data_IF_399972691828
#
_entry.id   IF_399972691828
#
_cell.length_a   1.000
_cell.length_b   1.000
_cell.length_c   1.000
_cell.angle_alpha   90.00
_cell.angle_beta   90.00
_cell.angle_gamma   90.00
#
_symmetry.space_group_name_H-M   'P 1'
#
loop_
_entity.id
_entity.type
_entity.pdbx_description
1 polymer ?
#
# COMPACT_ATOMS: atom_id res chain seq x y z
N UNK A 1 -7.76 -24.34 29.73
CA UNK A 1 -7.96 -22.86 29.59
C UNK A 1 -6.75 -22.15 28.94
N UNK A 2 -6.38 -22.24 27.29
CA UNK A 2 -5.41 -21.23 27.08
C UNK A 2 -5.41 -19.84 26.45
N UNK A 3 -4.80 -18.92 27.19
CA UNK A 3 -5.41 -17.60 26.77
C UNK A 3 -4.51 -17.08 25.27
N UNK A 4 -6.06 -17.23 24.29
CA UNK A 4 -5.56 -16.56 23.13
C UNK A 4 -4.68 -15.42 23.01
N UNK A 5 -3.97 -15.32 22.95
CA UNK A 5 -2.58 -14.29 22.36
C UNK A 5 -3.52 -13.44 21.03
N UNK A 6 -4.42 -12.60 21.46
CA UNK A 6 -4.73 -11.68 20.66
C UNK A 6 -3.09 -10.49 19.33
N UNK A 7 -3.08 -11.27 18.68
CA UNK A 7 -1.98 -10.65 17.79
C UNK A 7 -2.97 -8.78 17.40
N UNK A 8 -1.96 -7.76 17.98
CA UNK A 8 -2.77 -6.39 18.25
C UNK A 8 -2.93 -5.80 16.74
N UNK A 9 -3.74 -5.38 16.36
CA UNK A 9 -4.61 -4.82 15.39
C UNK A 9 -3.72 -3.58 15.06
N UNK A 10 -3.33 -2.70 15.66
CA UNK A 10 -2.52 -1.43 15.49
C UNK A 10 -0.97 -1.83 14.69
N UNK A 11 -0.58 -3.20 14.65
CA UNK A 11 0.65 -3.17 13.34
C UNK A 11 0.05 -3.17 12.37
N UNK A 12 -1.35 -3.61 11.96
CA UNK A 12 -1.04 -3.71 10.20
C UNK A 12 -1.41 -2.46 9.90
N UNK A 13 -2.40 -1.43 10.93
CA UNK A 13 -2.65 -0.17 10.67
C UNK A 13 -1.64 1.13 10.70
N UNK A 14 -0.03 0.49 11.62
CA UNK A 14 0.83 1.71 11.69
C UNK A 14 1.79 0.59 10.37
N UNK A 15 1.30 0.06 9.62
CA UNK A 15 2.21 -0.17 8.69
C UNK A 15 1.66 0.62 7.24
N UNK A 16 0.06 1.31 7.23
CA UNK A 16 -0.65 1.58 6.79
C UNK A 16 -0.65 3.37 6.85
N UNK A 17 -0.39 3.52 7.64
CA UNK A 17 0.28 5.39 7.92
C UNK A 17 1.54 5.45 8.27
N UNK A 18 2.17 6.12 6.78
CA UNK A 18 3.04 6.65 6.33
C UNK A 18 2.64 8.33 7.42
N UNK A 19 3.60 8.98 7.86
CA UNK A 19 3.77 10.32 8.59
C UNK A 19 2.91 11.18 7.73
N UNK A 20 1.77 11.22 8.45
CA UNK A 20 0.63 12.52 7.73
C UNK A 20 1.89 14.01 7.54
N UNK A 21 1.70 13.96 6.10
CA UNK A 21 3.02 15.05 5.58
C UNK A 21 2.88 16.40 6.34
N UNK A 22 3.02 17.00 6.89
CA UNK A 22 3.46 18.43 7.53
C UNK A 22 2.06 19.08 7.17
N UNK A 23 1.13 19.08 6.86
CA UNK A 23 0.80 20.60 6.16
C UNK A 23 1.38 21.86 6.92
N UNK A 24 1.75 22.39 5.84
CA UNK A 24 2.78 23.49 6.11
C UNK A 24 1.67 24.41 6.68
N UNK A 25 1.51 25.06 7.69
CA UNK A 25 0.77 25.94 7.81
C UNK A 25 1.05 26.91 7.02
N UNK A 26 -0.27 28.08 6.50
CA UNK A 26 0.49 29.51 5.99
C UNK A 26 1.16 30.47 7.47
N UNK A 27 1.92 30.63 7.57
CA UNK A 27 2.55 31.42 8.12
C UNK A 27 1.98 33.16 8.41
N UNK A 28 1.58 33.33 9.72
CA UNK A 28 0.86 34.54 10.50
C UNK A 28 1.52 35.82 10.32
N UNK A 29 1.99 37.02 9.68
CA UNK A 29 2.38 38.08 10.05
C UNK A 29 2.73 39.27 9.33
N UNK A 30 1.54 40.03 9.61
CA UNK A 30 2.12 41.37 10.49
C UNK A 30 0.92 42.01 11.37
N UNK A 31 1.81 42.51 11.94
CA UNK A 31 0.97 42.98 13.26
C UNK A 31 0.95 44.58 12.45
N UNK A 32 -0.16 45.79 12.93
CA UNK A 32 -0.40 46.79 13.04
C UNK A 32 -1.28 47.45 14.17
N UNK A 33 -0.76 48.04 15.29
CA UNK A 33 -1.51 48.55 16.33
C UNK A 33 -2.22 49.59 15.56
N UNK A 34 -3.21 50.49 16.23
CA UNK A 34 -4.06 51.46 15.60
C UNK A 34 -5.50 51.58 16.52
N UNK A 35 -5.37 52.58 17.28
CA UNK A 35 -6.64 53.17 17.61
C UNK A 35 -7.19 53.94 17.11
N UNK A 36 -8.87 53.63 17.45
CA UNK A 36 -9.48 54.40 17.37
C UNK A 36 -10.70 54.92 16.56
N UNK A 37 -12.19 55.03 16.93
CA UNK A 37 -13.37 55.72 16.44
C UNK A 37 -14.12 55.03 15.53
N UNK A 38 -15.32 55.65 15.82
CA UNK A 38 -16.71 54.79 15.44
C UNK A 38 -17.30 55.84 14.49
N UNK A 39 -17.76 55.43 13.28
CA UNK A 39 -19.43 55.89 12.73
C UNK A 39 -19.44 55.11 11.20
N UNK A 40 -20.44 54.47 10.59
CA UNK A 40 -21.20 54.53 9.17
C UNK A 40 -21.03 53.96 8.75
N UNK A 41 -21.99 52.85 7.95
CA UNK A 41 -21.88 52.49 6.53
C UNK A 41 -21.91 51.49 6.11
N UNK A 42 -23.38 50.44 6.32
CA UNK A 42 -23.83 49.54 5.36
C UNK A 42 -23.06 49.08 4.18
N UNK A 43 -22.03 48.86 4.09
CA UNK A 43 -21.83 48.35 2.90
C UNK A 43 -20.37 47.42 3.35
N UNK A 44 -20.45 45.81 3.96
CA UNK A 44 -19.02 45.45 4.00
C UNK A 44 -19.69 43.72 3.58
N UNK A 45 -20.90 43.15 3.33
CA UNK A 45 -20.84 41.71 3.30
C UNK A 45 -20.70 41.20 2.21
N UNK A 46 -20.12 41.34 0.86
CA UNK A 46 -19.74 41.02 -0.24
C UNK A 46 -17.88 40.96 -0.22
N UNK A 47 -17.33 41.77 0.53
CA UNK A 47 -15.76 41.32 0.19
C UNK A 47 -14.99 40.44 0.71
N UNK A 48 -15.88 39.63 2.79
CA UNK A 48 -15.51 39.02 2.54
C UNK A 48 -15.95 37.45 2.53
N UNK A 49 -17.26 37.10 1.23
CA UNK A 49 -17.50 35.95 1.00
C UNK A 49 -16.49 35.93 -0.69
N UNK A 50 -16.24 36.57 -1.16
CA UNK A 50 -15.89 36.76 -2.45
C UNK A 50 -14.12 36.23 -2.32
N UNK A 51 -13.27 36.83 -1.03
CA UNK A 51 -11.93 36.14 -0.72
C UNK A 51 -12.12 35.36 -0.05
N UNK A 52 -13.14 35.04 0.34
CA UNK A 52 -13.20 33.32 1.04
C UNK A 52 -13.55 32.24 0.00
N UNK A 53 -14.23 32.65 -1.16
CA UNK A 53 -14.55 31.88 -2.49
C UNK A 53 -13.09 31.86 -3.23
N UNK A 54 -12.59 32.73 -3.63
CA UNK A 54 -10.92 33.25 -3.71
C UNK A 54 -9.93 31.59 -3.49
N UNK A 55 -10.24 31.48 -2.01
CA UNK A 55 -9.18 31.09 -1.51
C UNK A 55 -9.02 29.29 -1.92
N UNK A 56 -10.75 29.20 -1.47
CA UNK A 56 -11.15 27.71 -1.83
C UNK A 56 -11.08 27.56 -3.16
N UNK A 57 -11.18 28.06 -4.51
CA UNK A 57 -11.11 28.10 -5.66
C UNK A 57 -9.71 27.87 -6.16
N UNK A 58 -8.50 28.67 -5.19
CA UNK A 58 -7.07 28.20 -5.65
C UNK A 58 -6.78 27.13 -5.10
N UNK A 59 -7.13 26.51 -3.59
CA UNK A 59 -6.94 25.50 -3.14
C UNK A 59 -7.37 24.21 -3.97
N UNK A 60 -7.97 24.47 -4.54
CA UNK A 60 -8.86 23.28 -5.27
C UNK A 60 -8.05 22.90 -6.52
N UNK A 61 -7.78 23.99 -7.20
CA UNK A 61 -6.88 24.13 -8.25
C UNK A 61 -5.26 23.86 -8.22
N UNK A 62 -5.22 24.12 -6.78
CA UNK A 62 -3.89 23.06 -6.28
C UNK A 62 -4.20 21.69 -5.74
N UNK A 63 -4.92 21.47 -5.46
CA UNK A 63 -4.96 19.68 -5.32
C UNK A 63 -5.25 19.36 -6.16
N UNK A 64 -6.42 19.37 -7.43
CA UNK A 64 -6.46 19.04 -8.36
C UNK A 64 -4.91 19.14 -9.64
N UNK A 65 -4.51 20.09 -9.70
CA UNK A 65 -2.53 19.77 -10.30
C UNK A 65 -2.04 18.40 -9.48
N UNK A 66 -2.29 18.69 -8.02
CA UNK A 66 -1.37 17.62 -7.28
C UNK A 66 -1.74 16.15 -7.54
N UNK A 67 -3.28 16.23 -7.83
CA UNK A 67 -3.70 14.63 -8.19
C UNK A 67 -3.43 14.20 -9.64
N UNK A 68 -3.18 15.53 -10.67
CA UNK A 68 -2.82 15.18 -12.14
C UNK A 68 -1.74 14.55 -11.91
N UNK A 69 -1.01 15.08 -11.34
CA UNK A 69 0.91 14.76 -11.00
C UNK A 69 0.83 13.26 -10.59
N UNK A 70 -0.23 12.85 -9.48
CA UNK A 70 0.52 11.65 -8.88
C UNK A 70 -0.62 10.65 -9.60
N UNK A 71 -1.31 11.01 -10.34
CA UNK A 71 -2.04 9.79 -11.66
C UNK A 71 -1.49 9.47 -12.57
N UNK A 72 -0.51 10.70 -13.23
CA UNK A 72 0.30 10.53 -13.97
C UNK A 72 1.45 9.37 -13.70
N UNK A 73 2.29 9.83 -12.78
CA UNK A 73 2.95 8.82 -11.96
C UNK A 73 2.55 7.68 -12.15
N UNK A 74 1.55 7.11 -10.84
CA UNK A 74 0.60 5.80 -11.18
C UNK A 74 0.60 5.10 -12.74
N UNK A 75 0.46 5.77 -13.22
CA UNK A 75 0.21 4.89 -14.38
C UNK A 75 1.80 5.29 -15.47
N UNK A 76 2.36 5.74 -15.07
CA UNK A 76 3.73 5.38 -15.69
C UNK A 76 4.85 4.51 -14.84
N UNK A 77 4.69 4.42 -13.34
CA UNK A 77 5.10 3.43 -12.53
C UNK A 77 4.28 2.15 -13.44
N UNK A 78 3.04 1.76 -13.39
CA UNK A 78 2.17 0.71 -13.53
C UNK A 78 2.43 -0.24 -14.66
N UNK A 79 2.87 1.30 -15.62
CA UNK A 79 3.26 0.96 -17.19
C UNK A 79 4.80 0.04 -17.57
N UNK A 80 5.81 0.97 -16.92
CA UNK A 80 7.16 1.20 -17.06
C UNK A 80 8.29 0.82 -16.17
N UNK A 81 7.22 1.12 -14.71
CA UNK A 81 8.17 1.33 -13.40
C UNK A 81 8.51 2.67 -12.75
N UNK A 82 9.21 2.86 -11.30
CA UNK A 82 9.67 3.87 -11.24
C UNK A 82 11.29 4.16 -11.68
N UNK A 83 12.12 3.03 -11.88
CA UNK A 83 13.40 3.40 -12.06
C UNK A 83 13.50 3.61 -13.38
N UNK A 84 12.25 3.39 -14.50
CA UNK A 84 12.32 4.09 -16.22
C UNK A 84 11.62 5.47 -16.20
N UNK A 85 10.92 6.19 -14.89
CA UNK A 85 10.28 6.74 -15.21
C UNK A 85 10.71 8.23 -14.39
N UNK A 86 10.89 9.31 -15.69
CA UNK A 86 11.34 10.46 -15.27
C UNK A 86 10.23 11.86 -15.10
N UNK A 87 11.22 12.72 -14.09
CA UNK A 87 9.98 13.71 -13.55
C UNK A 87 9.46 14.35 -15.27
N UNK A 88 10.23 14.15 -16.24
CA UNK A 88 9.82 14.91 -17.70
C UNK A 88 8.77 14.36 -18.23
N UNK A 89 9.08 12.86 -18.02
CA UNK A 89 7.62 12.06 -18.58
C UNK A 89 6.11 12.36 -18.05
N UNK A 90 6.64 12.18 -16.46
CA UNK A 90 5.40 12.78 -15.10
C UNK A 90 4.87 14.19 -15.57
N UNK A 91 5.71 15.70 -15.67
CA UNK A 91 5.16 16.50 -16.28
C UNK A 91 4.15 16.22 -17.71
N UNK A 92 4.46 15.30 -18.55
CA UNK A 92 4.74 15.48 -20.05
C UNK A 92 2.85 14.43 -19.95
N UNK A 93 2.92 13.78 -19.17
CA UNK A 93 1.64 13.22 -18.74
C UNK A 93 0.61 13.73 -18.58
N UNK A 94 1.02 14.34 -16.81
CA UNK A 94 0.10 14.96 -16.65
C UNK A 94 -0.25 16.77 -17.22
N UNK A 95 0.05 17.28 -17.48
CA UNK A 95 0.08 18.28 -18.73
C UNK A 95 0.73 19.43 -17.92
N UNK A 96 1.61 19.29 -17.40
CA UNK A 96 2.26 20.69 -16.73
C UNK A 96 3.68 20.46 -17.14
N UNK A 97 4.31 21.77 -16.72
CA UNK A 97 6.03 21.63 -16.51
C UNK A 97 6.79 21.07 -15.45
N UNK A 98 8.21 20.90 -15.76
CA UNK A 98 8.76 19.97 -15.11
C UNK A 98 8.91 20.94 -13.52
N UNK A 99 9.22 22.18 -13.45
CA UNK A 99 9.45 23.17 -12.52
C UNK A 99 7.97 23.20 -11.62
N UNK A 100 6.70 22.64 -12.13
CA UNK A 100 5.23 22.66 -12.03
C UNK A 100 5.36 21.64 -10.94
N UNK A 101 5.84 20.55 -11.47
CA UNK A 101 6.11 18.94 -10.38
C UNK A 101 6.83 19.32 -9.42
N UNK A 102 8.69 20.07 -9.57
CA UNK A 102 8.67 20.22 -7.80
C UNK A 102 8.47 21.36 -7.59
N UNK A 103 7.56 22.14 -7.91
CA UNK A 103 6.50 22.93 -6.68
C UNK A 103 5.59 22.69 -5.86
N UNK A 104 5.13 20.95 -5.75
CA UNK A 104 4.19 20.38 -5.55
C UNK A 104 4.71 19.07 -4.54
N UNK A 105 5.81 18.55 -5.53
CA UNK A 105 6.76 17.73 -5.00
C UNK A 105 8.13 17.89 -5.20
N UNK A 106 8.60 18.26 -3.77
CA UNK A 106 10.21 19.09 -4.19
C UNK A 106 11.49 17.66 -4.17
N UNK A 107 11.00 16.19 -4.17
CA UNK A 107 12.13 15.61 -4.23
C UNK A 107 10.86 14.54 -4.82
N UNK A 108 12.00 13.61 -5.88
CA UNK A 108 11.23 12.62 -6.65
C UNK A 108 10.89 11.62 -5.14
N UNK A 109 11.31 11.39 -3.96
CA UNK A 109 10.86 10.93 -3.04
C UNK A 109 9.72 10.75 -2.33
N UNK A 110 9.53 12.42 -1.99
CA UNK A 110 8.28 12.91 -2.06
C UNK A 110 6.85 12.67 -3.44
N UNK A 111 7.49 12.52 -4.35
CA UNK A 111 6.45 12.05 -4.98
C UNK A 111 6.07 10.83 -5.12
N UNK A 112 7.20 9.36 -5.32
CA UNK A 112 6.54 8.35 -4.80
C UNK A 112 6.88 7.84 -4.05
N UNK A 113 6.42 8.42 -2.81
CA UNK A 113 5.98 8.07 -1.67
C UNK A 113 4.09 8.73 -2.06
N UNK A 114 3.82 9.69 -2.25
CA UNK A 114 2.82 10.29 -2.57
C UNK A 114 2.15 8.81 -3.73
N UNK A 115 2.58 8.89 -4.84
CA UNK A 115 2.14 7.78 -5.56
C UNK A 115 1.71 6.34 -4.96
N UNK A 116 3.05 5.73 -3.92
CA UNK A 116 2.76 4.82 -3.19
C UNK A 116 1.17 4.64 -2.41
N UNK A 117 1.11 5.95 -1.54
CA UNK A 117 -0.02 6.40 -1.11
C UNK A 117 -1.22 6.02 -1.49
N UNK A 118 -1.38 6.93 -2.48
CA UNK A 118 -2.46 6.90 -3.36
C UNK A 118 -2.54 5.94 -3.75
N UNK A 119 -1.98 5.05 -4.40
CA UNK A 119 -2.07 3.62 -5.46
C UNK A 119 -2.45 2.69 -4.08
N UNK A 120 -2.52 2.49 -2.75
CA UNK A 120 -2.58 1.57 -2.10
C UNK A 120 -3.83 1.81 -1.08
N UNK A 121 -4.09 3.33 -1.08
CA UNK A 121 -5.54 3.62 -0.77
C UNK A 121 -6.24 3.30 -2.08
N UNK A 122 -6.12 3.30 -2.87
CA UNK A 122 -7.56 2.56 -4.06
C UNK A 122 -6.93 0.84 -4.57
N UNK A 123 -6.26 0.67 -3.81
CA UNK A 123 -6.07 -0.86 -3.79
C UNK A 123 -5.51 -0.77 -2.59
N UNK A 124 -6.58 -1.41 -1.97
CA UNK A 124 -6.11 -1.73 -0.16
C UNK A 124 -6.14 -3.68 0.07
N UNK A 125 -4.76 -3.62 0.50
CA UNK A 125 -4.10 -4.68 0.77
C UNK A 125 -5.62 -5.76 2.09
N UNK A 126 -5.75 -7.17 1.03
CA UNK A 126 -6.81 -7.80 1.82
C UNK A 126 -6.34 -7.88 3.19
N UNK A 127 -7.65 -7.94 4.14
CA UNK A 127 -7.77 -7.29 5.16
C UNK A 127 -7.57 -9.16 6.45
N UNK A 128 -6.37 -9.35 6.83
CA UNK A 128 -5.94 -10.05 7.86
C UNK A 128 -7.09 -10.74 8.88
N UNK A 129 -7.54 -9.47 9.36
CA UNK A 129 -8.77 -9.84 10.68
C UNK A 129 -9.77 -10.16 9.84
N UNK A 130 -10.05 -10.32 8.24
CA UNK A 130 -11.18 -10.98 7.85
C UNK A 130 -10.94 -12.42 7.70
N UNK A 131 -9.90 -13.26 7.79
CA UNK A 131 -9.46 -14.68 7.86
C UNK A 131 -9.50 -14.96 9.43
N UNK A 132 -9.03 -14.35 10.12
CA UNK A 132 -9.36 -14.56 11.51
C UNK A 132 -10.62 -15.13 12.20
N UNK A 133 -11.28 -14.62 11.92
CA UNK A 133 -13.05 -15.23 11.94
C UNK A 133 -13.56 -16.81 10.91
N UNK A 134 -12.43 -17.16 10.15
CA UNK A 134 -12.45 -18.48 9.34
C UNK A 134 -12.05 -19.65 10.63
N UNK A 135 -13.27 -20.39 11.10
CA UNK A 135 -12.77 -21.40 12.30
C UNK A 135 -11.43 -22.64 12.08
N UNK A 136 -11.62 -23.12 10.58
CA UNK A 136 -10.88 -24.11 10.24
C UNK A 136 -9.11 -23.74 9.96
N UNK A 137 -8.18 -23.93 10.13
CA UNK A 137 -6.98 -23.76 10.20
C UNK A 137 -7.00 -23.63 8.49
N UNK A 138 -6.97 -24.70 7.62
CA UNK A 138 -7.10 -24.87 5.78
C UNK A 138 -7.97 -24.13 5.65
N UNK A 139 -9.49 -24.15 5.86
CA UNK A 139 -9.81 -22.82 5.16
C UNK A 139 -9.71 -21.93 5.08
N UNK A 140 -9.01 -21.77 6.22
CA UNK A 140 -8.42 -19.68 6.52
C UNK A 140 -7.43 -19.84 5.46
N UNK A 141 -6.72 -20.46 5.28
CA UNK A 141 -4.91 -20.88 4.45
C UNK A 141 -5.69 -20.50 2.78
N UNK A 142 -6.92 -21.27 2.89
CA UNK A 142 -7.35 -21.09 0.92
C UNK A 142 -8.47 -20.08 1.20
N UNK A 143 -8.63 -19.40 1.91
CA UNK A 143 -10.02 -18.08 1.42
C UNK A 143 -8.64 -17.02 1.60
N UNK A 144 -7.55 -17.04 2.68
CA UNK A 144 -6.42 -16.04 2.18
C UNK A 144 -5.79 -16.23 1.12
N UNK A 145 -5.26 -17.19 0.45
CA UNK A 145 -4.37 -17.58 -0.55
C UNK A 145 -5.68 -17.10 -1.37
N UNK A 146 -6.81 -17.42 -1.50
CA UNK A 146 -7.76 -16.71 -2.50
C UNK A 146 -7.76 -15.13 -3.08
N UNK A 147 -7.97 -14.75 -1.65
CA UNK A 147 -7.94 -13.10 -1.32
C UNK A 147 -6.57 -12.67 -2.10
N UNK A 148 -5.30 -13.35 -1.22
CA UNK A 148 -4.26 -12.58 -2.07
C UNK A 148 -4.11 -12.79 -3.31
N UNK A 149 -4.54 -14.09 -4.10
CA UNK A 149 -3.99 -14.02 -5.44
C UNK A 149 -4.92 -13.28 -6.28
N UNK A 150 -6.34 -13.07 -6.21
CA UNK A 150 -7.07 -11.82 -6.34
C UNK A 150 -6.80 -10.65 -6.42
N UNK A 151 -6.17 -10.14 -5.12
CA UNK A 151 -4.95 -8.62 -5.12
C UNK A 151 -4.19 -8.73 -6.07
N UNK A 152 -3.45 -9.98 -6.10
CA UNK A 152 -1.98 -9.99 -7.22
C UNK A 152 -2.45 -9.33 -8.59
N UNK A 153 -3.69 -10.44 -8.85
CA UNK A 153 -4.13 -9.77 -10.59
C UNK A 153 -4.55 -8.56 -10.70
N UNK A 154 -5.19 -7.93 -9.56
CA UNK A 154 -5.37 -6.74 -10.15
C UNK A 154 -4.07 -5.81 -9.47
N UNK A 155 -3.38 -5.87 -8.58
CA UNK A 155 -1.80 -5.25 -8.84
C UNK A 155 -0.53 -5.21 -9.72
N UNK A 156 -0.98 -6.18 -10.28
CA UNK A 156 0.09 -7.00 -11.01
C UNK A 156 0.93 -6.24 -11.78
N UNK A 157 0.51 -4.70 -12.76
CA UNK A 157 1.84 -4.31 -13.36
C UNK A 157 2.99 -3.47 -12.17
N UNK A 158 1.97 -2.97 -11.18
CA UNK A 158 2.74 -1.72 -10.44
C UNK A 158 3.39 -2.56 -9.16
N UNK A 159 2.85 -3.66 -8.61
CA UNK A 159 3.85 -4.78 -8.10
C UNK A 159 4.84 -5.05 -8.61
N UNK A 160 5.22 -5.81 -10.03
CA UNK A 160 6.03 -6.55 -10.47
C UNK A 160 7.10 -5.46 -11.07
N UNK A 161 6.66 -4.12 -11.94
CA UNK A 161 7.04 -3.39 -11.68
C UNK A 161 8.39 -2.58 -9.91
N UNK A 162 7.24 -2.25 -9.69
CA UNK A 162 8.24 -2.42 -7.90
C UNK A 162 9.31 -2.71 -7.00
N UNK A 163 8.87 -4.33 -7.16
CA UNK A 163 9.88 -5.16 -7.39
C UNK A 163 10.81 -5.58 -7.79
N UNK A 164 10.77 -5.33 -9.16
CA UNK A 164 11.91 -5.54 -10.29
C UNK A 164 12.69 -4.16 -9.60
N UNK A 165 12.18 -3.15 -9.44
CA UNK A 165 13.35 -1.83 -9.26
C UNK A 165 13.59 -1.37 -8.21
N UNK A 166 13.22 -2.13 -6.56
CA UNK A 166 13.71 -2.13 -5.65
C UNK A 166 14.70 -2.41 -5.44
N UNK A 167 16.05 -3.36 -5.99
CA UNK A 167 17.18 -3.66 -6.11
C UNK A 167 17.90 -2.37 -6.52
N UNK A 168 17.24 -1.76 -7.66
CA UNK A 168 18.16 -0.84 -8.07
C UNK A 168 18.34 0.90 -7.17
N UNK A 169 16.95 0.76 -6.43
CA UNK A 169 16.79 2.40 -6.17
C UNK A 169 16.09 2.04 -4.59
N UNK A 170 16.94 2.59 -3.69
CA UNK A 170 16.71 2.94 -2.56
C UNK A 170 15.12 3.17 -1.95
N UNK A 171 15.11 4.29 -2.81
CA UNK A 171 13.94 4.95 -2.56
C UNK A 171 12.84 4.12 -2.88
N UNK A 172 12.59 3.39 -3.94
CA UNK A 172 11.60 2.35 -4.17
C UNK A 172 11.47 1.69 -3.42
N UNK A 173 12.56 0.33 -2.75
CA UNK A 173 13.08 -0.16 -2.08
C UNK A 173 11.97 0.29 -0.53
N UNK A 174 12.21 1.80 0.01
CA UNK A 174 11.42 2.04 1.01
C UNK A 174 9.67 1.99 0.49
N UNK A 175 9.28 2.37 -0.70
CA UNK A 175 7.91 2.04 -0.90
C UNK A 175 7.28 0.52 -1.07
N UNK A 176 8.05 0.01 -0.79
CA UNK A 176 7.93 -1.61 -1.26
C UNK A 176 8.19 -2.28 0.48
N UNK A 177 8.60 -2.15 1.41
CA UNK A 177 8.82 -2.42 2.37
C UNK A 177 7.91 -2.71 3.39
N UNK A 178 6.85 -1.78 3.65
CA UNK A 178 5.62 -2.21 4.07
C UNK A 178 4.61 -3.17 3.09
N UNK A 179 4.94 -3.67 2.07
CA UNK A 179 4.36 -4.65 1.48
C UNK A 179 4.90 -6.24 1.93
N UNK A 180 6.53 -6.16 2.24
CA UNK A 180 7.32 -7.27 3.01
C UNK A 180 6.87 -7.42 4.07
N UNK A 181 6.72 -6.52 5.49
CA UNK A 181 5.86 -6.73 6.55
C UNK A 181 4.83 -7.25 6.70
N UNK A 182 3.72 -6.62 5.23
CA UNK A 182 2.12 -7.45 5.07
C UNK A 182 2.09 -8.89 5.86
N UNK A 183 3.19 -9.51 4.34
CA UNK A 183 3.24 -10.65 4.22
C UNK A 183 3.91 -11.65 5.32
N UNK A 184 4.95 -10.78 6.07
CA UNK A 184 5.35 -11.19 7.45
C UNK A 184 4.32 -11.69 8.38
N UNK A 185 3.32 -10.53 8.38
CA UNK A 185 2.32 -10.32 9.22
C UNK A 185 1.06 -11.60 8.54
N UNK A 186 0.90 -11.42 7.74
CA UNK A 186 0.31 -12.73 6.92
C UNK A 186 0.47 -13.92 7.43
N UNK A 187 2.16 -14.06 7.24
CA UNK A 187 2.88 -15.25 7.59
C UNK A 187 2.05 -16.06 9.08
N UNK A 188 2.29 -15.02 10.37
CA UNK A 188 2.41 -15.12 11.35
C UNK A 188 0.89 -14.96 11.45
N UNK A 189 -0.19 -14.58 10.83
CA UNK A 189 -1.61 -14.86 11.45
C UNK A 189 -2.06 -16.22 11.06
N UNK A 190 -1.41 -16.89 9.97
CA UNK A 190 -1.77 -18.12 9.25
C UNK A 190 -1.05 -19.17 9.88
N UNK A 191 -0.37 -18.91 10.71
CA UNK A 191 0.52 -19.98 11.92
C UNK A 191 0.20 -20.02 13.08
N UNK A 192 -0.58 -19.09 13.03
CA UNK A 192 -0.76 -18.86 15.17
C UNK A 192 -1.90 -20.25 15.65
N UNK A 193 -2.68 -20.59 14.83
CA UNK A 193 -2.80 -22.37 15.53
C UNK A 193 -2.20 -23.27 15.06
N UNK A 194 -1.51 -23.10 14.84
CA UNK A 194 -0.42 -24.11 14.23
C UNK A 194 0.63 -24.57 15.48
N UNK A 195 0.75 -25.60 15.84
CA UNK A 195 1.65 -26.04 16.95
C UNK A 195 2.58 -27.31 16.51
N UNK A 196 3.70 -26.81 15.19
CA UNK A 196 4.69 -27.50 14.71
C UNK A 196 5.21 -28.11 15.91
N UNK A 197 6.28 -28.95 15.52
CA UNK A 197 7.56 -29.45 16.15
C UNK A 197 8.85 -28.31 15.52
N UNK A 198 10.12 -28.32 16.42
CA UNK A 198 10.79 -27.17 15.91
C UNK A 198 11.47 -27.38 14.43
N UNK A 199 11.53 -28.72 14.25
CA UNK A 199 11.89 -29.07 12.84
C UNK A 199 11.01 -28.56 11.98
N UNK A 200 9.57 -29.26 12.29
CA UNK A 200 8.38 -29.33 10.92
C UNK A 200 7.71 -27.37 11.14
N UNK A 201 8.01 -26.33 12.17
CA UNK A 201 7.87 -25.45 12.03
C UNK A 201 8.99 -24.48 11.21
N UNK A 202 10.18 -25.04 10.72
CA UNK A 202 10.73 -24.26 9.68
C UNK A 202 10.40 -24.68 8.22
N UNK A 203 9.86 -25.73 7.72
CA UNK A 203 9.51 -26.24 6.65
C UNK A 203 7.86 -25.18 6.44
N UNK A 204 7.26 -25.62 7.68
CA UNK A 204 5.94 -25.18 7.41
C UNK A 204 5.78 -23.53 7.50
N UNK A 205 6.20 -22.99 8.16
CA UNK A 205 6.71 -21.60 8.41
C UNK A 205 6.96 -21.33 6.55
N UNK A 206 7.76 -21.93 6.39
CA UNK A 206 8.84 -21.91 4.64
C UNK A 206 7.52 -22.15 3.32
N UNK A 207 6.92 -23.12 3.88
CA UNK A 207 5.59 -23.50 2.65
C UNK A 207 4.42 -22.08 3.02
N UNK A 208 4.64 -21.58 3.71
CA UNK A 208 3.06 -20.77 3.71
C UNK A 208 3.83 -19.24 3.12
N UNK A 209 5.35 -18.84 3.84
CA UNK A 209 5.89 -17.51 2.92
C UNK A 209 5.99 -17.86 1.01
N UNK A 210 6.41 -19.54 1.01
CA UNK A 210 6.04 -19.58 -0.48
C UNK A 210 4.64 -19.29 -0.91
N UNK A 211 4.04 -19.62 -0.29
CA UNK A 211 2.50 -19.97 -0.94
C UNK A 211 2.33 -18.69 -1.36
N UNK A 212 2.64 -17.95 0.12
CA UNK A 212 1.57 -16.27 -0.07
C UNK A 212 2.34 -15.17 -0.46
N UNK A 213 3.93 -15.97 -1.89
CA UNK A 213 4.85 -14.83 -1.89
C UNK A 213 4.09 -14.57 -3.82
N UNK A 214 4.22 -12.81 -4.26
CA UNK A 214 4.29 -12.22 -5.42
C UNK A 214 4.52 -13.58 -6.66
N UNK A 215 5.52 -14.06 -7.06
CA UNK A 215 6.49 -14.81 -7.61
C UNK A 215 5.78 -16.13 -7.50
N UNK A 216 5.13 -17.33 -6.69
CA UNK A 216 4.52 -17.98 -6.30
C UNK A 216 3.32 -17.90 -7.39
N UNK A 217 2.37 -16.64 -6.95
CA UNK A 217 1.44 -16.59 -7.76
C UNK A 217 1.37 -16.31 -9.61
N UNK A 218 2.41 -15.78 -9.41
CA UNK A 218 2.95 -14.98 -10.83
C UNK A 218 3.20 -16.49 -11.61
N UNK A 219 4.05 -17.52 -11.08
CA UNK A 219 4.24 -18.85 -11.63
C UNK A 219 2.96 -19.60 -12.05
N UNK A 220 2.20 -19.71 -10.94
CA UNK A 220 1.19 -20.76 -10.87
C UNK A 220 -0.30 -20.18 -11.75
N UNK A 221 -0.29 -18.88 -11.61
CA UNK A 221 -1.40 -17.98 -12.65
C UNK A 221 -1.12 -17.82 -13.96
N UNK A 222 -0.44 -16.82 -13.87
CA UNK A 222 0.62 -16.27 -15.36
C UNK A 222 0.97 -17.19 -16.00
N UNK A 223 2.53 -17.87 -15.25
CA UNK A 223 2.88 -19.12 -16.33
C UNK A 223 2.67 -19.89 -16.48
N UNK A 224 1.69 -20.92 -15.52
CA UNK A 224 1.49 -22.22 -15.73
C UNK A 224 -0.40 -22.31 -16.43
N UNK A 225 -0.70 -21.36 -15.83
CA UNK A 225 -2.11 -21.16 -16.13
C UNK A 225 -3.06 -21.57 -15.39
N UNK A 226 -3.01 -21.56 -14.16
CA UNK A 226 -3.94 -22.15 -13.28
C UNK A 226 -5.04 -21.19 -12.77
N UNK A 227 -6.07 -21.95 -12.24
CA UNK A 227 -7.12 -20.63 -11.88
C UNK A 227 -6.69 -20.20 -10.35
N UNK A 228 -6.85 -18.91 -9.94
CA UNK A 228 -7.37 -19.12 -8.47
C UNK A 228 -7.64 -19.93 -7.33
N UNK A 229 -8.54 -20.43 -7.71
CA UNK A 229 -8.86 -21.47 -6.73
C UNK A 229 -7.86 -22.77 -6.83
N UNK A 230 -7.60 -23.55 -8.13
CA UNK A 230 -6.27 -24.73 -8.21
C UNK A 230 -5.05 -24.16 -7.89
N UNK A 231 -5.26 -23.34 -7.94
CA UNK A 231 -3.70 -22.31 -7.03
C UNK A 231 -3.49 -22.63 -5.91
N UNK A 232 -4.70 -21.80 -5.09
CA UNK A 232 -5.03 -22.16 -4.11
C UNK A 232 -4.56 -22.93 -2.97
N UNK A 233 -5.69 -24.07 -4.09
CA UNK A 233 -5.46 -25.22 -2.97
C UNK A 233 -4.36 -26.33 -3.15
N UNK A 234 -3.41 -26.28 -4.10
CA UNK A 234 -1.91 -26.35 -4.28
C UNK A 234 -1.17 -26.30 -3.49
N UNK A 235 -1.53 -24.96 -3.02
CA UNK A 235 -0.75 -24.57 -2.10
C UNK A 235 -1.25 -24.91 -0.61
N UNK A 236 -2.25 -24.65 -0.40
CA UNK A 236 -3.25 -25.83 1.13
C UNK A 236 -2.37 -26.82 1.17
N UNK A 237 -2.48 -27.64 0.28
CA UNK A 237 -1.45 -28.93 0.01
C UNK A 237 -0.40 -28.97 0.16
N UNK A 238 0.96 -28.37 0.18
CA UNK A 238 2.16 -28.34 0.53
C UNK A 238 1.95 -27.57 1.81
N UNK A 239 1.29 -26.85 2.18
CA UNK A 239 1.24 -26.37 3.19
C UNK A 239 0.76 -27.29 4.63
N UNK A 240 -0.12 -27.82 4.28
CA UNK A 240 -0.44 -29.03 5.13
C UNK A 240 0.72 -30.60 4.94
N UNK A 241 1.38 -30.93 3.80
CA UNK A 241 2.39 -31.34 3.87
C UNK A 241 3.81 -30.93 4.70
N UNK A 242 3.81 -29.84 4.88
CA UNK A 242 5.05 -29.26 6.11
C UNK A 242 4.47 -29.19 7.31
N UNK A 243 2.85 -29.14 7.18
CA UNK A 243 2.85 -29.52 9.15
C UNK A 243 2.75 -30.64 9.56
N UNK A 244 2.77 -31.93 8.61
CA UNK A 244 2.54 -33.21 9.12
C UNK A 244 3.67 -33.50 9.63
N UNK A 245 3.75 -34.25 10.93
CA UNK A 245 4.99 -34.93 11.27
C UNK A 245 6.21 -35.77 10.68
N UNK A 246 7.10 -35.38 10.34
CA UNK A 246 8.11 -36.33 9.68
C UNK A 246 7.75 -37.54 9.64
N UNK A 247 7.40 -38.27 10.23
CA UNK A 247 7.13 -39.62 10.48
C UNK A 247 5.53 -40.27 9.12
N UNK A 248 5.29 -39.09 9.42
CA UNK A 248 3.91 -39.56 8.51
C UNK A 248 3.48 -39.36 6.74
N UNK A 249 5.29 -38.45 6.36
CA UNK A 249 5.45 -38.29 5.42
C UNK A 249 5.51 -39.25 4.10
N UNK A 250 4.86 -39.55 3.35
CA UNK A 250 4.86 -40.71 2.41
C UNK A 250 6.56 -40.97 1.94
N UNK A 251 7.46 -41.99 2.98
CA UNK A 251 8.87 -42.78 2.49
C UNK A 251 8.94 -42.95 0.60
N UNK A 252 9.85 -41.76 0.01
CA UNK A 252 10.54 -42.10 -1.27
C UNK A 252 10.34 -43.59 -1.52
#
# INVERSE_FOLDING_TARGET
MSRRRKVPDSRVRDIMVPLRSRQVPPRPSARHTGSGNALGGAMADGEGTTRKYELRRRADAMNETRRRITDAAIELHAKVGPARTTIVDIAARAGVQRHTVYRYFPTEEELLQACSTEYWQRHPWPAIAAWQAVASPRERVIVALKDLYDFYGAVEPMLANSLRDSDQRASVKQVVEPFAAYLDAVTEALTADYSPTPADRVLFEAAIRHATDFSTWQSLVRSIGLDVTAAAELMSSLIDSAAAPVAQRPRR
#
